data_IF_595099231837
#
_entry.id   IF_595099231837
#
_cell.length_a   1.000
_cell.length_b   1.000
_cell.length_c   1.000
_cell.angle_alpha   90.00
_cell.angle_beta   90.00
_cell.angle_gamma   90.00
#
_symmetry.space_group_name_H-M   'P 1'
#
loop_
_entity.id
_entity.type
_entity.pdbx_description
1 polymer ?
#
# COMPACT_ATOMS: atom_id res chain seq x y z
N UNK A 1 31.51 -17.63 22.61
CA UNK A 1 30.11 -17.35 21.30
C UNK A 1 29.37 -18.25 20.97
N UNK A 2 28.36 -18.14 22.01
CA UNK A 2 27.13 -18.75 21.83
C UNK A 2 25.89 -18.67 20.92
N UNK A 3 26.25 -18.13 19.90
CA UNK A 3 25.34 -17.19 19.07
C UNK A 3 25.64 -18.04 17.68
N UNK A 4 25.92 -18.96 17.24
CA UNK A 4 25.64 -19.24 15.74
C UNK A 4 24.97 -20.84 15.36
N UNK A 5 24.54 -21.31 16.36
CA UNK A 5 23.41 -22.26 15.88
C UNK A 5 22.04 -22.60 16.44
N UNK A 6 21.34 -21.69 16.21
CA UNK A 6 19.35 -21.25 15.81
C UNK A 6 19.15 -21.74 14.38
N UNK A 7 19.11 -23.64 14.54
CA UNK A 7 18.66 -24.09 13.23
C UNK A 7 17.19 -23.34 13.22
N UNK A 8 16.88 -22.91 12.05
CA UNK A 8 15.68 -21.83 11.70
C UNK A 8 15.46 -23.27 11.17
N UNK A 9 14.07 -23.89 11.67
CA UNK A 9 13.12 -24.70 11.36
C UNK A 9 12.47 -24.32 10.17
N UNK A 10 12.77 -24.82 8.76
CA UNK A 10 11.85 -23.75 7.79
C UNK A 10 10.54 -24.49 8.21
N UNK A 11 10.70 -25.80 8.56
CA UNK A 11 9.15 -26.34 8.84
C UNK A 11 7.72 -26.04 8.28
N UNK A 12 7.68 -24.66 9.13
CA UNK A 12 6.64 -24.02 9.55
C UNK A 12 6.48 -22.95 8.02
N UNK A 13 7.34 -22.96 7.78
CA UNK A 13 7.49 -22.22 6.01
C UNK A 13 6.72 -22.81 4.82
N UNK A 14 6.48 -24.13 5.25
CA UNK A 14 5.85 -25.53 4.35
C UNK A 14 3.99 -25.36 5.39
N UNK A 15 3.88 -24.89 5.72
CA UNK A 15 2.72 -24.36 6.37
C UNK A 15 2.12 -23.55 5.96
N UNK A 16 0.69 -23.95 5.09
CA UNK A 16 0.05 -22.47 4.37
C UNK A 16 0.07 -20.99 4.71
N UNK A 17 0.20 -20.37 5.90
CA UNK A 17 0.68 -19.51 7.09
C UNK A 17 1.43 -18.84 6.76
N UNK A 18 2.89 -19.64 6.98
CA UNK A 18 3.88 -19.33 6.80
C UNK A 18 4.54 -18.94 5.45
N UNK A 19 3.93 -19.51 4.29
CA UNK A 19 4.07 -19.08 2.96
C UNK A 19 3.24 -17.52 3.00
N UNK A 20 1.79 -17.23 3.12
CA UNK A 20 1.17 -16.47 3.13
C UNK A 20 1.76 -14.70 4.10
N UNK A 21 2.26 -15.21 4.91
CA UNK A 21 3.19 -13.89 5.73
C UNK A 21 4.09 -13.51 4.94
N UNK A 22 5.23 -14.34 3.79
CA UNK A 22 6.23 -14.23 3.10
C UNK A 22 5.93 -13.52 1.75
N UNK A 23 4.78 -14.04 1.25
CA UNK A 23 4.23 -13.09 0.11
C UNK A 23 3.67 -11.82 0.89
N UNK A 24 2.91 -11.44 1.73
CA UNK A 24 2.60 -10.19 2.09
C UNK A 24 3.84 -9.03 2.29
N UNK A 25 4.88 -9.88 3.05
CA UNK A 25 6.24 -9.14 3.05
C UNK A 25 6.61 -8.81 1.73
N UNK A 26 6.65 -9.32 1.20
CA UNK A 26 7.23 -9.05 -0.23
C UNK A 26 6.64 -8.20 -1.28
N UNK A 27 5.42 -8.09 -0.83
CA UNK A 27 4.12 -7.15 -1.59
C UNK A 27 4.26 -5.95 -0.84
N UNK A 28 4.39 -6.19 0.03
CA UNK A 28 4.66 -4.49 0.98
C UNK A 28 5.66 -4.11 0.65
N UNK A 29 6.85 -4.46 0.54
CA UNK A 29 8.31 -3.94 -0.31
C UNK A 29 8.28 -3.58 -1.73
N UNK A 30 6.85 -4.00 -2.69
CA UNK A 30 7.05 -3.68 -3.59
C UNK A 30 6.02 -2.16 -3.52
N UNK A 31 4.73 -2.35 -2.67
CA UNK A 31 4.36 -1.26 -2.23
C UNK A 31 4.69 -0.42 -2.04
N UNK A 32 5.13 -0.22 -0.69
CA UNK A 32 6.08 0.75 -0.79
C UNK A 32 6.84 1.35 -1.14
N UNK A 33 8.19 1.10 -2.13
CA UNK A 33 9.08 0.99 -2.65
C UNK A 33 8.79 1.44 -4.12
N UNK A 34 7.67 0.92 -4.72
CA UNK A 34 7.16 2.06 -6.10
C UNK A 34 6.65 2.84 -5.95
N UNK A 35 5.87 3.38 -4.99
CA UNK A 35 5.48 4.59 -4.48
C UNK A 35 6.49 5.76 -3.89
N UNK A 36 7.22 4.87 -2.60
CA UNK A 36 7.77 6.23 -2.43
C UNK A 36 9.08 6.28 -2.51
N UNK A 37 9.65 5.75 -3.45
CA UNK A 37 11.04 5.93 -4.44
C UNK A 37 10.57 6.64 -5.87
N UNK A 38 9.57 6.58 -6.26
CA UNK A 38 9.32 7.63 -7.56
C UNK A 38 9.52 9.04 -7.44
N UNK A 39 10.39 9.29 -8.93
CA UNK A 39 10.61 10.62 -9.24
C UNK A 39 10.28 10.36 -10.77
N UNK A 40 9.57 11.58 -11.74
CA UNK A 40 9.01 11.59 -12.38
C UNK A 40 9.23 13.27 -12.91
N UNK A 41 9.47 12.84 -14.43
CA UNK A 41 9.82 14.63 -14.69
C UNK A 41 8.95 14.42 -16.73
N UNK A 42 8.08 15.62 -16.48
CA UNK A 42 7.83 15.77 -17.56
C UNK A 42 8.14 17.32 -18.50
N UNK A 43 8.16 17.27 -19.55
CA UNK A 43 8.67 18.38 -20.70
C UNK A 43 7.60 19.13 -21.42
N UNK A 44 7.10 20.14 -20.94
CA UNK A 44 5.89 21.03 -21.43
C UNK A 44 6.45 21.96 -22.27
N UNK A 45 6.36 21.34 -23.88
CA UNK A 45 6.78 22.55 -24.96
C UNK A 45 5.60 23.27 -25.11
N UNK A 46 6.03 24.75 -25.27
CA UNK A 46 4.83 26.28 -25.73
C UNK A 46 5.39 26.06 -27.27
N UNK A 47 4.46 26.47 -28.41
CA UNK A 47 4.42 27.10 -29.25
C UNK A 47 3.97 28.03 -29.07
N UNK A 48 4.96 29.47 -28.90
CA UNK A 48 3.91 31.09 -29.34
C UNK A 48 3.94 31.00 -30.84
N UNK A 49 3.27 32.08 -30.75
CA UNK A 49 2.46 32.62 -32.30
C UNK A 49 3.36 33.43 -32.98
N UNK A 50 4.36 33.70 -32.83
CA UNK A 50 5.73 34.53 -33.01
C UNK A 50 6.54 33.46 -33.95
N UNK A 51 6.49 32.50 -33.67
CA UNK A 51 7.27 30.92 -34.17
C UNK A 51 8.43 30.58 -33.22
N UNK A 52 8.35 30.85 -32.22
CA UNK A 52 9.60 30.81 -30.93
C UNK A 52 8.87 28.92 -30.40
N UNK A 53 9.58 28.52 -30.17
CA UNK A 53 9.25 27.32 -29.38
C UNK A 53 10.04 26.77 -28.22
N UNK A 54 9.44 27.26 -26.85
CA UNK A 54 10.49 27.26 -25.24
C UNK A 54 9.86 25.96 -24.47
N UNK A 55 10.57 25.93 -23.54
CA UNK A 55 10.17 24.05 -23.08
C UNK A 55 10.43 24.79 -21.62
N UNK A 56 9.52 23.91 -20.78
CA UNK A 56 9.28 23.92 -19.10
C UNK A 56 9.57 22.53 -18.72
N UNK A 57 10.09 22.30 -17.90
CA UNK A 57 10.84 20.91 -17.20
C UNK A 57 9.58 20.89 -15.75
N UNK A 58 8.62 19.96 -15.27
CA UNK A 58 7.94 19.75 -14.10
C UNK A 58 9.01 18.94 -13.61
N UNK A 59 8.93 18.52 -13.11
CA UNK A 59 9.94 17.84 -11.80
C UNK A 59 8.83 17.36 -10.83
N UNK A 60 7.97 16.40 -10.64
CA UNK A 60 7.47 15.78 -9.26
C UNK A 60 7.72 14.09 -8.68
N UNK A 61 7.86 14.44 -7.68
CA UNK A 61 8.45 12.89 -6.80
C UNK A 61 7.98 12.89 -5.78
N UNK A 62 7.36 11.60 -5.17
CA UNK A 62 6.85 11.22 -3.70
C UNK A 62 7.45 12.77 -2.71
N UNK A 63 6.65 13.07 -1.97
CA UNK A 63 4.71 12.41 -1.51
C UNK A 63 4.14 13.23 -2.78
N UNK A 64 4.46 13.64 -3.89
CA UNK A 64 2.90 14.31 -4.81
C UNK A 64 2.83 15.54 -4.43
N UNK A 65 3.55 16.68 -3.60
CA UNK A 65 3.37 18.10 -3.67
C UNK A 65 2.87 18.90 -4.62
N UNK A 66 2.46 18.45 -5.61
CA UNK A 66 2.37 19.17 -6.96
C UNK A 66 2.28 20.58 -6.67
N UNK A 67 1.71 21.75 -6.00
CA UNK A 67 1.19 22.59 -5.45
C UNK A 67 3.16 23.47 -4.71
N UNK A 68 3.91 22.75 -4.62
CA UNK A 68 5.01 23.07 -4.50
C UNK A 68 5.98 23.13 -5.08
N UNK A 69 5.72 22.35 -6.44
CA UNK A 69 6.85 22.32 -7.30
C UNK A 69 6.34 23.10 -8.28
N UNK A 70 7.68 24.02 -8.35
CA UNK A 70 7.53 25.36 -9.63
C UNK A 70 7.45 24.98 -11.02
N UNK A 71 6.69 25.20 -11.91
CA UNK A 71 6.68 24.89 -13.27
C UNK A 71 7.27 25.75 -13.62
N UNK A 72 7.52 27.01 -13.38
CA UNK A 72 8.56 28.17 -13.89
C UNK A 72 9.16 28.84 -12.76
N UNK A 73 10.52 28.48 -12.72
CA UNK A 73 11.80 29.01 -11.70
C UNK A 73 11.87 30.34 -11.81
N UNK A 74 11.16 31.10 -10.96
CA UNK A 74 11.12 32.68 -10.88
C UNK A 74 10.03 33.54 -12.09
N UNK A 75 10.82 34.49 -12.07
CA UNK A 75 9.51 35.75 -12.80
C UNK A 75 10.33 35.73 -14.46
N UNK A 76 9.90 34.57 -15.32
CA UNK A 76 10.62 34.45 -16.41
C UNK A 76 9.45 35.24 -17.39
N UNK A 77 10.25 35.91 -18.61
CA UNK A 77 9.66 35.85 -19.66
C UNK A 77 9.62 34.94 -20.89
N UNK A 78 8.11 34.15 -20.99
CA UNK A 78 8.03 33.02 -22.22
C UNK A 78 7.10 33.41 -22.84
N UNK A 79 7.32 33.33 -24.01
CA UNK A 79 6.34 33.72 -25.13
C UNK A 79 6.07 35.31 -25.12
N UNK A 80 7.33 36.09 -24.73
CA UNK A 80 6.94 37.52 -24.85
C UNK A 80 5.46 37.74 -23.86
N UNK A 81 5.24 37.30 -22.60
CA UNK A 81 4.24 37.15 -21.94
C UNK A 81 4.93 37.45 -20.56
N UNK A 82 4.95 37.98 -18.84
CA UNK A 82 6.07 38.10 -18.13
C UNK A 82 4.85 36.93 -17.43
N UNK A 83 5.40 35.77 -16.78
CA UNK A 83 5.04 34.45 -16.60
C UNK A 83 5.50 34.62 -15.12
N UNK A 84 4.41 34.73 -14.30
CA UNK A 84 4.90 34.80 -12.27
C UNK A 84 4.82 32.97 -12.10
N UNK A 85 6.05 32.90 -11.11
CA UNK A 85 5.88 31.31 -10.42
C UNK A 85 4.86 30.71 -10.20
N UNK A 86 4.56 29.80 -11.36
CA UNK A 86 3.08 29.41 -11.49
C UNK A 86 3.61 27.75 -10.83
N UNK A 87 3.17 27.19 -9.68
CA UNK A 87 2.86 25.79 -9.35
C UNK A 87 1.95 24.72 -10.57
N UNK A 88 2.06 23.75 -10.51
CA UNK A 88 1.12 22.28 -10.25
C UNK A 88 0.37 22.41 -9.29
N UNK A 89 -1.31 22.57 -9.79
CA UNK A 89 -2.39 22.07 -9.70
C UNK A 89 -2.56 20.74 -8.89
N UNK A 90 -2.80 20.56 -7.33
CA UNK A 90 -2.68 19.63 -6.57
C UNK A 90 -1.85 18.89 -5.67
N UNK A 91 -2.77 18.33 -4.35
CA UNK A 91 -1.78 17.81 -3.51
C UNK A 91 -2.51 16.18 -3.27
N UNK A 92 -1.57 15.40 -3.86
CA UNK A 92 -1.63 14.13 -3.30
C UNK A 92 -1.03 13.16 -2.15
N UNK A 93 -0.08 13.93 -1.44
CA UNK A 93 0.37 14.17 -0.58
C UNK A 93 0.05 13.17 0.83
N UNK A 94 -0.91 13.46 1.18
CA UNK A 94 -1.60 12.71 2.22
C UNK A 94 -2.08 11.30 1.41
N UNK A 95 -2.57 10.86 0.32
CA UNK A 95 -3.44 9.73 0.11
C UNK A 95 -1.87 9.15 -0.46
N UNK A 96 -0.70 9.86 -0.63
CA UNK A 96 0.26 8.95 -0.73
C UNK A 96 1.18 8.65 0.36
N UNK A 97 1.14 9.45 1.42
CA UNK A 97 2.09 9.16 2.76
C UNK A 97 1.08 8.14 3.69
N UNK A 98 -0.48 8.16 3.31
CA UNK A 98 -1.20 7.32 4.35
C UNK A 98 -0.86 5.59 3.39
N UNK A 99 -0.57 5.77 1.72
CA UNK A 99 -0.23 4.33 1.41
C UNK A 99 0.84 3.75 2.32
N UNK A 100 2.19 4.52 1.16
CA UNK A 100 3.58 4.07 2.21
C UNK A 100 3.32 3.85 3.74
N UNK A 101 2.64 4.97 4.99
CA UNK A 101 2.80 4.77 6.17
C UNK A 101 2.11 3.42 6.54
N UNK A 102 1.20 2.90 6.32
CA UNK A 102 0.31 1.69 5.85
C UNK A 102 1.24 0.26 5.84
N UNK A 103 1.94 0.72 4.32
CA UNK A 103 3.33 -0.21 4.04
C UNK A 103 3.47 -0.55 4.40
N UNK A 104 4.53 0.42 5.14
CA UNK A 104 5.67 -0.16 5.99
C UNK A 104 5.66 -0.39 7.43
N UNK A 105 4.05 -0.16 8.52
CA UNK A 105 3.50 -1.13 9.47
C UNK A 105 3.00 -2.78 9.00
N UNK A 106 2.89 -2.90 7.84
CA UNK A 106 2.70 -4.27 7.15
C UNK A 106 3.56 -4.78 7.23
N UNK A 107 4.34 -4.17 6.58
CA UNK A 107 5.77 -5.07 6.56
C UNK A 107 6.59 -5.34 7.89
N UNK A 108 6.85 -4.20 8.99
CA UNK A 108 6.87 -4.50 10.04
C UNK A 108 6.52 -5.62 10.56
N UNK A 109 4.97 -5.96 10.62
CA UNK A 109 3.95 -6.88 11.43
C UNK A 109 4.42 -8.16 10.40
N UNK A 110 4.21 -8.50 9.06
CA UNK A 110 4.64 -9.45 8.72
C UNK A 110 6.24 -10.20 9.03
N UNK A 111 7.02 -9.29 8.85
CA UNK A 111 8.38 -9.42 9.61
C UNK A 111 8.21 -10.00 11.34
N UNK A 112 7.83 -9.35 12.00
CA UNK A 112 7.58 -9.71 13.14
C UNK A 112 7.02 -10.90 13.41
N UNK A 113 5.86 -11.39 12.81
CA UNK A 113 4.90 -12.32 13.04
C UNK A 113 6.16 -13.72 12.38
N UNK A 114 6.37 -13.43 11.08
CA UNK A 114 7.25 -14.27 10.15
C UNK A 114 8.42 -14.90 11.55
N UNK A 115 9.26 -13.78 12.32
CA UNK A 115 10.23 -14.15 13.56
C UNK A 115 9.83 -14.71 14.10
N UNK A 116 8.56 -14.27 15.00
CA UNK A 116 7.51 -15.05 15.88
C UNK A 116 6.99 -16.98 15.28
N UNK A 117 6.84 -16.83 14.24
CA UNK A 117 6.73 -18.14 13.79
C UNK A 117 7.63 -18.88 13.46
N UNK A 118 8.63 -18.56 12.98
CA UNK A 118 10.33 -19.44 12.87
C UNK A 118 10.83 -19.32 14.20
N UNK A 119 10.79 -19.19 15.28
CA UNK A 119 11.55 -18.84 16.14
C UNK A 119 10.72 -19.27 17.53
N UNK A 120 9.58 -19.29 17.66
CA UNK A 120 9.04 -19.44 19.04
C UNK A 120 7.67 -20.27 18.64
N UNK A 121 7.50 -21.60 17.82
CA UNK A 121 6.30 -21.75 17.71
C UNK A 121 5.96 -22.92 19.38
N UNK A 122 6.65 -22.88 19.86
CA UNK A 122 6.10 -24.00 20.88
C UNK A 122 5.34 -22.76 21.97
N UNK A 123 5.65 -21.64 22.18
CA UNK A 123 5.10 -20.54 22.85
C UNK A 123 3.85 -20.18 22.36
N UNK A 124 4.04 -20.13 20.58
CA UNK A 124 2.86 -19.84 20.43
C UNK A 124 1.29 -20.87 20.13
N UNK A 125 1.87 -22.07 20.59
CA UNK A 125 0.84 -23.21 21.21
C UNK A 125 0.28 -23.48 22.38
N UNK A 126 1.19 -22.96 23.02
CA UNK A 126 0.95 -22.75 24.83
C UNK A 126 0.14 -21.98 24.72
N UNK A 127 -0.64 -20.72 24.47
CA UNK A 127 -1.60 -20.08 24.62
C UNK A 127 -2.76 -19.54 23.57
N UNK A 128 -3.86 -19.97 23.82
CA UNK A 128 -4.83 -19.35 22.68
C UNK A 128 -4.75 -18.30 22.61
N UNK A 129 -4.23 -17.44 23.34
CA UNK A 129 -4.53 -15.64 22.98
C UNK A 129 -3.77 -15.18 21.56
N UNK A 130 -2.56 -16.25 21.35
CA UNK A 130 -1.98 -15.52 20.38
C UNK A 130 -2.46 -15.77 19.00
N UNK A 131 -3.04 -16.55 18.61
CA UNK A 131 -3.92 -16.28 17.75
C UNK A 131 -4.99 -15.99 17.32
N UNK A 132 -5.65 -15.28 18.38
CA UNK A 132 -6.69 -14.29 18.79
C UNK A 132 -6.44 -13.11 18.40
N UNK A 133 -5.01 -12.83 18.74
CA UNK A 133 -4.38 -11.79 18.90
C UNK A 133 -3.93 -11.19 17.40
N UNK A 134 -3.34 -12.31 16.66
CA UNK A 134 -2.85 -12.36 14.96
C UNK A 134 -4.36 -12.03 14.37
N UNK A 135 -5.14 -12.27 14.72
CA UNK A 135 -6.74 -12.04 13.90
C UNK A 135 -7.02 -10.79 13.95
N UNK A 136 -7.24 -10.51 15.25
CA UNK A 136 -7.63 -8.80 15.33
C UNK A 136 -6.74 -7.88 14.72
N UNK A 137 -5.43 -7.94 14.70
CA UNK A 137 -4.32 -7.10 13.90
C UNK A 137 -4.60 -7.40 12.66
N UNK A 138 -4.63 -8.34 11.97
CA UNK A 138 -4.47 -8.86 10.89
C UNK A 138 -5.63 -8.49 10.17
N UNK A 139 -7.08 -8.40 10.75
CA UNK A 139 -8.24 -7.42 10.42
C UNK A 139 -8.37 -6.65 10.35
N UNK A 140 -7.83 -5.62 11.30
CA UNK A 140 -7.57 -4.17 11.08
C UNK A 140 -6.42 -3.86 10.35
N UNK A 141 -5.00 -4.53 10.12
CA UNK A 141 -4.41 -4.00 8.49
C UNK A 141 -4.94 -4.69 7.61
N UNK A 142 -5.40 -5.41 7.07
CA UNK A 142 -6.50 -5.34 5.91
C UNK A 142 -7.41 -3.98 5.45
N UNK A 143 -8.44 -4.33 6.67
CA UNK A 143 -9.38 -2.72 6.20
C UNK A 143 -7.98 -1.70 6.37
N UNK A 144 -7.31 -0.96 6.99
CA UNK A 144 -6.73 -0.13 6.32
C UNK A 144 -5.99 0.25 4.90
N UNK A 145 -5.30 -1.15 4.98
CA UNK A 145 -4.50 -1.15 3.66
C UNK A 145 -5.81 -1.46 2.52
N UNK A 146 -7.04 -2.49 2.67
CA UNK A 146 -7.98 -1.43 1.65
C UNK A 146 -8.02 0.20 1.39
N UNK A 147 -8.70 0.78 2.11
CA UNK A 147 -8.64 2.19 2.42
C UNK A 147 -7.64 3.20 1.81
N UNK A 148 -5.66 2.61 2.28
CA UNK A 148 -4.82 3.30 1.15
C UNK A 148 -4.97 3.06 0.76
N UNK A 149 -5.31 1.87 0.21
CA UNK A 149 -4.76 1.56 -1.29
C UNK A 149 -6.22 2.20 -2.30
N UNK A 150 -6.89 2.36 -2.09
CA UNK A 150 -7.94 2.95 -2.25
C UNK A 150 -7.75 4.73 -2.69
N UNK A 151 -7.88 4.97 -1.27
CA UNK A 151 -7.22 6.56 -1.78
C UNK A 151 -5.84 6.86 -2.39
N UNK A 152 -4.89 6.10 -2.64
CA UNK A 152 -4.05 6.02 -3.31
C UNK A 152 -4.05 5.85 -5.31
N UNK A 153 -5.01 4.91 -4.99
CA UNK A 153 -5.97 4.94 -5.91
C UNK A 153 -6.59 6.10 -6.98
N UNK A 154 -7.36 6.48 -6.26
CA UNK A 154 -7.66 8.06 -6.18
C UNK A 154 -6.21 9.90 -6.72
N UNK A 155 -5.12 9.41 -5.69
CA UNK A 155 -4.52 9.99 -5.41
C UNK A 155 -3.45 10.24 -6.85
N UNK A 156 -3.44 8.91 -7.31
CA UNK A 156 -2.43 8.61 -8.88
C UNK A 156 -3.20 9.31 -9.86
N UNK A 157 -4.56 9.36 -9.84
CA UNK A 157 -5.19 9.65 -10.45
C UNK A 157 -5.54 11.36 -10.80
N UNK A 158 -5.49 11.96 -9.90
CA UNK A 158 -5.46 13.33 -9.37
C UNK A 158 -3.97 13.92 -10.19
N UNK A 159 -2.61 12.90 -9.76
CA UNK A 159 -1.52 13.47 -9.91
C UNK A 159 -1.46 13.22 -12.06
N UNK A 160 -2.22 12.07 -12.26
CA UNK A 160 -2.01 11.94 -13.66
C UNK A 160 -3.02 13.45 -14.23
N UNK A 161 -4.27 13.65 -13.91
CA UNK A 161 -4.99 14.41 -14.42
C UNK A 161 -4.08 16.04 -14.19
N UNK A 162 -3.56 16.22 -13.28
CA UNK A 162 -2.89 17.39 -12.93
C UNK A 162 -1.26 17.51 -14.08
N UNK A 163 -0.91 16.36 -14.26
CA UNK A 163 0.64 16.18 -14.93
C UNK A 163 0.24 16.17 -16.52
N UNK A 164 -1.14 15.91 -17.09
CA UNK A 164 -1.76 15.55 -18.44
C UNK A 164 -1.79 17.08 -18.97
N UNK A 165 -1.87 16.97 -20.47
CA UNK A 165 -2.12 18.44 -21.23
C UNK A 165 -2.92 19.09 -21.02
N UNK A 166 -4.18 18.47 -20.70
CA UNK A 166 -5.08 19.24 -20.25
C UNK A 166 -5.07 20.05 -18.83
N UNK A 167 -4.24 19.09 -17.79
CA UNK A 167 -4.17 20.03 -16.45
C UNK A 167 -2.79 21.07 -16.31
N UNK A 168 -2.29 20.59 -17.53
CA UNK A 168 -0.97 21.70 -17.55
C UNK A 168 -1.34 22.87 -18.11
N UNK A 169 -2.38 22.85 -19.44
CA UNK A 169 -3.03 24.09 -20.09
C UNK A 169 -4.42 24.63 -19.01
N UNK A 170 -4.98 24.16 -18.59
CA UNK A 170 -5.32 24.30 -17.23
C UNK A 170 -5.47 25.28 -15.88
N UNK A 171 -3.54 25.15 -15.71
CA UNK A 171 -2.87 25.86 -14.63
C UNK A 171 -2.38 26.79 -15.39
N UNK A 172 -1.44 26.80 -16.64
CA UNK A 172 -0.87 28.30 -17.30
C UNK A 172 -1.70 28.91 -18.11
N UNK A 173 -2.25 29.98 -16.98
CA UNK A 173 -3.47 31.11 -17.63
C UNK A 173 -2.65 31.51 -19.84
N UNK A 174 -1.60 31.57 -19.81
CA UNK A 174 -1.21 31.63 -21.33
C UNK A 174 -1.72 31.16 -22.33
N UNK A 175 -1.61 29.27 -21.69
CA UNK A 175 -2.45 28.45 -22.76
C UNK A 175 -3.93 28.57 -22.84
N UNK A 176 -4.58 29.27 -21.83
CA UNK A 176 -6.11 29.44 -22.42
C UNK A 176 -6.77 31.03 -22.53
N UNK A 177 -5.62 31.50 -22.95
CA UNK A 177 -6.03 33.02 -23.64
C UNK A 177 -4.66 33.56 -24.23
N UNK A 178 -3.71 33.03 -24.65
CA UNK A 178 -3.13 33.86 -25.67
C UNK A 178 -2.84 32.70 -27.32
N UNK A 179 -2.32 33.01 -28.51
CA UNK A 179 -1.47 32.18 -29.40
C UNK A 179 -0.93 31.36 -28.83
N UNK A 180 -0.82 30.91 -28.04
CA UNK A 180 0.46 30.24 -27.27
C UNK A 180 -0.24 28.71 -27.36
N UNK A 181 0.03 27.72 -27.56
CA UNK A 181 -0.47 26.02 -27.69
C UNK A 181 0.43 25.81 -27.09
N UNK A 182 0.31 24.84 -26.06
CA UNK A 182 0.78 24.03 -24.51
C UNK A 182 0.49 22.66 -25.46
N UNK A 183 1.54 21.71 -24.97
CA UNK A 183 1.58 19.99 -25.17
C UNK A 183 2.81 19.37 -24.14
N UNK A 184 2.07 18.69 -23.54
CA UNK A 184 2.99 17.87 -22.78
C UNK A 184 4.02 17.04 -23.88
N UNK A 185 5.21 17.25 -24.11
CA UNK A 185 6.19 16.35 -25.14
C UNK A 185 6.29 15.08 -24.55
N UNK A 186 7.23 15.34 -23.73
CA UNK A 186 7.95 14.55 -22.80
C UNK A 186 6.95 13.80 -21.19
N UNK A 187 6.30 12.40 -21.44
CA UNK A 187 5.52 12.15 -20.44
C UNK A 187 6.32 11.32 -19.44
N UNK A 188 6.40 11.62 -17.89
CA UNK A 188 7.06 10.77 -16.99
C UNK A 188 6.80 9.24 -17.13
N UNK A 189 7.53 8.36 -16.81
CA UNK A 189 6.79 7.01 -16.63
C UNK A 189 6.10 6.66 -15.90
N UNK A 190 4.87 7.00 -15.62
CA UNK A 190 3.99 6.57 -14.55
C UNK A 190 3.61 5.05 -14.24
N UNK A 191 3.88 4.33 -15.48
CA UNK A 191 4.42 3.08 -15.21
C UNK A 191 4.04 2.27 -13.87
N UNK A 192 5.67 2.53 -13.38
CA UNK A 192 5.80 2.25 -11.70
C UNK A 192 4.71 2.52 -10.72
N UNK A 193 3.53 3.63 -10.64
CA UNK A 193 2.89 3.74 -10.15
C UNK A 193 1.77 3.60 -10.38
N UNK A 194 0.86 2.95 -11.79
CA UNK A 194 0.19 2.29 -11.80
C UNK A 194 0.42 0.60 -11.49
N UNK A 195 0.89 -0.07 -11.37
CA UNK A 195 1.98 -0.91 -11.12
C UNK A 195 2.13 -1.19 -9.21
N UNK A 196 2.26 0.30 -8.72
CA UNK A 196 1.56 -0.17 -7.01
C UNK A 196 0.36 -0.05 -6.80
N UNK A 197 -0.46 0.42 -7.61
CA UNK A 197 -1.63 0.03 -7.36
C UNK A 197 -2.43 -1.15 -7.66
N UNK A 198 -1.90 -1.83 -8.64
CA UNK A 198 -2.20 -3.19 -8.71
C UNK A 198 -1.83 -3.88 -8.28
N UNK A 199 0.02 -3.66 -7.22
CA UNK A 199 0.02 -4.60 -6.37
C UNK A 199 -0.58 -4.76 -4.97
N UNK A 200 -1.13 -2.81 -4.60
CA UNK A 200 -1.98 -2.47 -3.98
C UNK A 200 -3.49 -3.57 -3.70
N UNK A 201 -4.09 -3.38 -4.50
CA UNK A 201 -5.49 -4.22 -4.67
C UNK A 201 -4.75 -6.21 -4.58
N UNK A 202 -3.49 -6.43 -5.35
CA UNK A 202 -3.61 -8.05 -5.22
C UNK A 202 -3.22 -8.24 -3.76
N UNK A 203 -2.15 -7.56 -2.99
CA UNK A 203 -1.92 -7.50 -1.68
C UNK A 203 -2.88 -7.88 -0.53
N UNK A 204 -4.27 -6.99 -0.75
CA UNK A 204 -5.54 -7.04 -0.26
C UNK A 204 -6.03 -8.55 -0.49
N UNK A 205 -5.70 -8.84 -1.59
CA UNK A 205 -6.14 -10.76 -1.58
C UNK A 205 -5.50 -11.68 -0.60
N UNK A 206 -4.26 -11.07 -0.59
CA UNK A 206 -3.43 -12.08 -0.02
C UNK A 206 -3.74 -11.65 1.69
N UNK A 207 -3.53 -10.79 2.38
CA UNK A 207 -4.19 -10.22 3.46
C UNK A 207 -5.69 -10.59 3.69
N UNK A 208 -6.65 -10.90 2.74
CA UNK A 208 -7.97 -10.90 3.08
C UNK A 208 -7.86 -13.17 3.27
N UNK A 209 -6.69 -13.64 1.83
CA UNK A 209 -6.92 -14.76 2.51
C UNK A 209 -6.11 -15.03 3.68
N UNK A 210 -5.03 -14.51 4.55
CA UNK A 210 -4.60 -14.57 5.84
C UNK A 210 -5.84 -15.17 6.49
N UNK A 211 -6.08 -13.89 6.84
CA UNK A 211 -7.35 -13.32 7.70
C UNK A 211 -8.45 -14.88 7.62
N UNK A 212 -9.31 -15.04 6.45
CA UNK A 212 -9.78 -15.91 6.58
C UNK A 212 -9.05 -17.68 6.97
N UNK A 213 -8.18 -17.53 6.77
CA UNK A 213 -7.12 -18.99 7.18
C UNK A 213 -7.09 -18.87 8.97
N UNK A 214 -6.88 -17.84 9.00
CA UNK A 214 -6.70 -17.75 10.67
C UNK A 214 -8.21 -17.51 11.12
N UNK A 215 -9.33 -17.28 10.49
CA UNK A 215 -10.29 -17.40 11.00
C UNK A 215 -10.61 -18.80 11.11
N UNK A 216 -10.88 -19.60 10.16
CA UNK A 216 -11.19 -21.00 10.59
C UNK A 216 -9.87 -21.50 10.95
N UNK A 217 -8.81 -21.08 11.56
CA UNK A 217 -7.89 -21.78 12.49
C UNK A 217 -8.15 -21.70 13.87
N UNK A 218 -9.13 -20.62 14.22
CA UNK A 218 -9.22 -20.06 15.44
C UNK A 218 -10.48 -20.84 15.72
N UNK A 219 -10.70 -21.42 17.15
CA UNK A 219 -11.54 -22.43 17.73
C UNK A 219 -13.15 -22.01 17.28
N UNK A 220 -13.45 -20.59 17.22
CA UNK A 220 -14.76 -20.52 16.82
C UNK A 220 -15.59 -21.48 16.37
N UNK A 221 -15.38 -22.44 15.19
CA UNK A 221 -15.51 -23.20 14.39
C UNK A 221 -15.44 -24.28 14.95
N UNK A 222 -14.79 -25.05 15.88
CA UNK A 222 -14.79 -26.40 16.38
C UNK A 222 -15.34 -26.47 17.18
N UNK A 223 -16.01 -25.65 18.32
CA UNK A 223 -17.08 -25.63 19.41
C UNK A 223 -18.15 -25.21 18.57
N UNK A 224 -18.95 -25.73 17.35
CA UNK A 224 -19.79 -25.51 16.93
C UNK A 224 -20.00 -26.70 16.77
N UNK A 225 -19.06 -27.85 16.58
CA UNK A 225 -19.24 -28.97 16.76
C UNK A 225 -19.37 -29.61 17.66
N UNK A 226 -19.00 -28.99 18.69
CA UNK A 226 -18.61 -29.57 20.22
C UNK A 226 -19.84 -28.79 21.33
N UNK A 227 -21.03 -28.70 21.06
CA UNK A 227 -22.02 -28.55 22.44
C UNK A 227 -22.08 -29.89 22.85
N UNK A 228 -21.80 -29.61 23.85
CA UNK A 228 -22.12 -31.10 24.81
C UNK A 228 -23.18 -31.62 25.06
N UNK A 229 -24.29 -32.78 25.04
CA UNK A 229 -25.45 -33.15 25.28
C UNK A 229 -25.81 -33.64 26.84
N UNK A 230 -25.01 -33.27 27.84
CA UNK A 230 -25.80 -33.50 28.92
C UNK A 230 -26.25 -34.73 29.65
N UNK A 231 -25.66 -34.58 30.71
CA UNK A 231 -25.92 -35.53 31.98
C UNK A 231 -27.74 -36.13 32.29
N UNK A 232 -27.70 -36.94 32.57
CA UNK A 232 -28.51 -37.31 33.77
C UNK A 232 -29.38 -38.39 33.82
N UNK A 233 -29.27 -39.43 34.59
CA UNK A 233 -29.94 -40.56 35.31
C UNK A 233 -29.27 -41.55 36.28
N UNK A 234 -29.67 -41.27 37.57
CA UNK A 234 -28.95 -42.18 38.63
C UNK A 234 -30.36 -42.70 39.13
N UNK A 235 -29.26 -44.16 39.77
CA UNK A 235 -30.21 -44.99 40.59
C UNK A 235 -30.50 -46.59 40.11
N UNK A 236 -30.20 -47.48 40.69
CA UNK A 236 -28.95 -48.25 41.97
C UNK A 236 -29.71 -49.62 41.71
N UNK A 237 -28.91 -50.30 42.99
CA UNK A 237 -28.85 -51.61 43.27
C UNK A 237 -28.67 -52.59 42.18
N UNK A 238 -27.95 -53.75 42.65
CA UNK A 238 -27.59 -54.15 44.17
C UNK A 238 -26.47 -55.10 43.65
N UNK A 239 -25.69 -55.43 44.99
CA UNK A 239 -24.73 -56.76 45.59
C UNK A 239 -24.91 -58.01 44.26
N UNK A 240 -23.74 -59.16 44.19
CA UNK A 240 -22.75 -59.31 45.55
C UNK A 240 -21.47 -59.98 44.93
N UNK A 241 -20.22 -60.43 44.87
CA UNK A 241 -19.29 -61.26 44.84
C UNK A 241 -19.50 -62.68 45.11
N UNK A 242 -18.80 -63.03 43.86
CA UNK A 242 -17.86 -63.99 43.93
C UNK A 242 -17.30 -64.43 42.40
#
# INVERSE_FOLDING_TARGET
GHFLQRKLNLSPLKEPLGFVKLVEWLTAIFAFGSCGGFSGRNIISLFCGDGGNETLTANFHYPFRLSQVPLVEGNTTICNHSVTTTHMVGDSASSAEFFVGIAIVCFLYSMVALLVYLGYMHVYKDSDFGPIFDFVITAILVFLWLVCSSAWAKGLQNVKGATDTEGVSATLALCKGGNVTCEVTEFANLRTLNISVVFGYLNMFVWAGNAWFVYKETRWHSQKFSSPSGHGRQQGGDSESL
#
